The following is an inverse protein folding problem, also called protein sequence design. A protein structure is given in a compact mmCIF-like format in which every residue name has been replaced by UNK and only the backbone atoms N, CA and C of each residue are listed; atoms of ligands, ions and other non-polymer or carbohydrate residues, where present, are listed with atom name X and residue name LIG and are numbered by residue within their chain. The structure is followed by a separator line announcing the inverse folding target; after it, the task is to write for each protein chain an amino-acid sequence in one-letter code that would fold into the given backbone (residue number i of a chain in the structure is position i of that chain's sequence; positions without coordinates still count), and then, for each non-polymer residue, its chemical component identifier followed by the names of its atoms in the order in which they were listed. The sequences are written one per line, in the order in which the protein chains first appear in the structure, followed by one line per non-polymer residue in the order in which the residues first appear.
data_IF_241432892390
#
_entry.id   IF_241432892390
#
_cell.length_a   1.000
_cell.length_b   1.000
_cell.length_c   1.000
_cell.angle_alpha   90.00
_cell.angle_beta   90.00
_cell.angle_gamma   90.00
#
_symmetry.space_group_name_H-M   'P 1'
#
loop_
_entity.id
_entity.type
_entity.pdbx_description
1 polymer ?
#
# COMPACT_ATOMS: atom_id res chain seq x y z
N UNK A 1 46.10 4.53 18.94
CA UNK A 1 45.43 3.03 17.64
C UNK A 1 44.25 3.70 17.33
N UNK A 2 44.43 3.93 15.84
CA UNK A 2 43.13 3.97 15.23
C UNK A 2 42.21 2.91 15.14
N UNK A 3 41.25 3.08 15.59
CA UNK A 3 40.15 1.76 15.01
C UNK A 3 39.74 2.40 13.44
N UNK A 4 40.19 0.86 12.98
CA UNK A 4 39.69 1.01 11.74
C UNK A 4 38.03 0.55 11.77
N UNK A 5 37.39 1.22 11.57
CA UNK A 5 35.67 0.87 11.13
C UNK A 5 35.75 0.32 10.06
N UNK A 6 35.62 -0.77 9.42
CA UNK A 6 35.99 -1.06 8.10
C UNK A 6 34.44 -0.91 7.32
N UNK A 7 34.16 0.23 6.41
CA UNK A 7 33.49 0.40 5.67
C UNK A 7 32.53 -0.80 5.07
N UNK A 8 31.11 -1.20 5.13
CA UNK A 8 30.79 -2.11 5.21
C UNK A 8 30.62 -2.19 3.41
N UNK A 9 30.65 -3.74 3.28
CA UNK A 9 30.86 -4.22 1.88
C UNK A 9 29.55 -4.27 1.26
N UNK A 10 30.17 -4.05 -0.30
CA UNK A 10 28.68 -4.09 -1.20
C UNK A 10 27.51 -5.15 -1.04
N UNK A 11 27.99 -6.55 -0.51
CA UNK A 11 27.58 -7.79 -0.19
C UNK A 11 26.46 -7.66 1.18
N UNK A 12 26.87 -6.57 1.96
CA UNK A 12 25.91 -7.01 3.18
C UNK A 12 25.40 -5.65 3.36
N UNK A 13 25.19 -4.97 2.17
CA UNK A 13 24.15 -3.48 1.67
C UNK A 13 23.06 -4.34 1.37
N UNK A 14 23.83 -4.86 0.15
CA UNK A 14 22.44 -5.94 -0.03
C UNK A 14 21.29 -7.15 0.88
N UNK A 15 22.15 -7.34 1.81
CA UNK A 15 21.59 -8.29 2.74
C UNK A 15 20.74 -7.18 3.54
N UNK A 16 21.47 -6.28 3.84
CA UNK A 16 20.68 -5.23 5.14
C UNK A 16 19.51 -4.59 4.07
N UNK A 17 19.55 -4.29 3.12
CA UNK A 17 18.44 -3.78 2.53
C UNK A 17 17.17 -4.57 1.63
N UNK A 18 17.61 -6.15 1.76
CA UNK A 18 16.67 -7.17 1.48
C UNK A 18 15.99 -7.77 2.78
N UNK A 19 17.00 -7.21 3.55
CA UNK A 19 15.96 -7.27 4.87
C UNK A 19 15.04 -6.43 5.59
N UNK A 20 15.57 -5.65 5.20
CA UNK A 20 14.77 -4.27 5.39
C UNK A 20 13.40 -4.36 4.48
N UNK A 21 13.66 -4.65 3.30
CA UNK A 21 12.40 -5.00 2.12
C UNK A 21 11.78 -6.16 2.97
N UNK A 22 12.17 -7.06 3.58
CA UNK A 22 10.90 -8.49 3.90
C UNK A 22 10.11 -7.83 5.17
N UNK A 23 10.62 -6.90 5.96
CA UNK A 23 9.91 -6.41 7.28
C UNK A 23 9.11 -5.48 6.67
N UNK A 24 9.15 -4.98 5.63
CA UNK A 24 7.96 -4.13 5.48
C UNK A 24 7.27 -4.90 4.65
N UNK A 25 7.33 -5.87 3.53
CA UNK A 25 6.41 -6.37 2.72
C UNK A 25 5.85 -7.51 4.07
N UNK A 26 6.15 -8.04 5.04
CA UNK A 26 5.66 -8.47 6.27
C UNK A 26 4.53 -7.92 6.82
N UNK A 27 5.00 -6.70 7.01
CA UNK A 27 3.51 -5.79 7.78
C UNK A 27 2.46 -5.13 6.43
N UNK A 28 3.11 -5.28 4.95
CA UNK A 28 1.86 -5.00 4.08
C UNK A 28 1.11 -6.55 4.39
N UNK A 29 1.62 -7.46 4.14
CA UNK A 29 0.80 -8.55 4.22
C UNK A 29 -0.10 -8.89 5.59
N UNK A 30 0.25 -8.15 6.70
CA UNK A 30 -0.78 -8.27 8.20
C UNK A 30 -0.92 -7.04 8.48
N UNK A 31 -1.13 -6.02 7.60
CA UNK A 31 -1.95 -4.81 7.58
C UNK A 31 -2.64 -4.28 6.35
N UNK A 32 -3.35 -5.17 5.52
CA UNK A 32 -3.31 -4.96 4.05
C UNK A 32 -4.06 -3.36 3.74
N UNK A 33 -5.01 -3.12 4.14
CA UNK A 33 -5.99 -2.19 4.33
C UNK A 33 -5.28 -0.46 5.39
N UNK A 34 -4.52 -0.58 6.36
CA UNK A 34 -3.95 0.75 6.88
C UNK A 34 -3.08 0.69 6.66
N UNK A 35 -2.60 1.73 6.20
CA UNK A 35 -0.93 1.76 6.21
C UNK A 35 -0.49 2.59 7.30
N UNK A 36 -1.18 3.24 8.08
CA UNK A 36 -0.36 3.65 9.48
C UNK A 36 -0.68 2.62 10.49
N UNK A 37 -1.22 1.29 10.44
CA UNK A 37 -1.24 -0.04 10.90
C UNK A 37 0.82 -0.83 10.70
N UNK A 38 0.92 -0.52 9.33
CA UNK A 38 2.08 -1.03 8.44
C UNK A 38 2.92 -0.52 8.71
N UNK A 39 2.81 1.15 8.50
CA UNK A 39 4.18 1.84 9.07
C UNK A 39 4.22 2.13 10.69
N UNK A 40 3.37 1.22 11.53
CA UNK A 40 3.77 1.22 13.51
C UNK A 40 4.59 -0.09 13.34
N UNK A 41 3.83 -1.40 12.35
CA UNK A 41 4.17 -2.73 12.75
C UNK A 41 6.02 -2.62 11.95
N UNK A 42 6.15 -1.88 10.80
CA UNK A 42 7.14 -2.07 10.57
C UNK A 42 8.65 -1.29 11.04
N UNK A 43 8.13 -0.16 11.45
CA UNK A 43 8.97 0.67 12.88
C UNK A 43 9.14 -0.58 13.86
N UNK A 44 8.06 -1.01 14.34
CA UNK A 44 8.40 -2.22 15.68
C UNK A 44 9.40 -2.86 15.23
N UNK A 45 9.33 -3.68 13.93
CA UNK A 45 10.10 -4.73 13.49
C UNK A 45 11.48 -4.04 13.53
N UNK A 46 11.36 -2.94 12.60
CA UNK A 46 12.79 -2.53 12.72
C UNK A 46 13.89 -2.62 14.11
N UNK A 47 13.23 -1.90 14.59
CA UNK A 47 13.97 -1.95 16.28
C UNK A 47 14.27 -3.13 16.66
N UNK A 48 12.94 -4.13 16.40
CA UNK A 48 13.21 -5.68 17.13
C UNK A 48 14.33 -6.10 16.74
N UNK A 49 14.67 -6.12 15.20
CA UNK A 49 15.73 -6.84 14.03
C UNK A 49 16.63 -6.12 14.28
N UNK A 50 17.07 -5.03 14.51
CA UNK A 50 17.82 -4.37 14.34
C UNK A 50 18.30 -2.89 15.81
N UNK A 51 17.87 -3.14 16.49
CA UNK A 51 18.04 -2.27 17.92
C UNK A 51 17.89 -1.62 17.83
N UNK A 52 17.80 -0.89 18.80
CA UNK A 52 17.48 0.88 19.08
C UNK A 52 18.56 1.56 19.44
N UNK A 53 19.80 1.61 18.77
CA UNK A 53 20.27 2.73 18.96
C UNK A 53 20.77 2.72 17.31
N UNK A 54 19.92 3.50 16.95
CA UNK A 54 20.04 3.62 15.19
C UNK A 54 20.79 4.42 14.80
N UNK A 55 21.99 4.60 15.59
CA UNK A 55 22.92 5.46 15.00
C UNK A 55 24.17 4.53 15.22
N UNK A 56 24.44 3.50 15.51
CA UNK A 56 25.52 2.64 15.64
C UNK A 56 26.07 2.15 14.22
N UNK A 57 27.24 1.91 13.74
CA UNK A 57 27.67 1.98 12.58
C UNK A 57 27.04 0.47 11.93
N UNK A 58 26.59 -0.42 12.67
CA UNK A 58 26.44 -1.76 12.39
C UNK A 58 24.90 -1.49 11.37
N UNK A 59 24.30 -0.39 12.12
CA UNK A 59 22.60 -0.85 11.79
C UNK A 59 22.12 0.63 11.15
N UNK A 60 23.02 1.79 11.28
CA UNK A 60 22.80 3.23 10.83
C UNK A 60 22.46 2.89 9.18
N UNK A 61 22.73 2.09 8.15
CA UNK A 61 22.68 2.01 7.09
C UNK A 61 21.33 1.22 6.69
N UNK A 62 20.54 0.42 7.57
CA UNK A 62 19.47 -0.21 7.53
C UNK A 62 18.14 0.83 7.75
N UNK A 63 18.64 1.91 8.94
CA UNK A 63 17.78 2.39 9.55
C UNK A 63 17.49 3.85 8.38
N UNK A 64 18.83 4.42 7.58
CA UNK A 64 19.08 5.36 6.47
C UNK A 64 18.32 4.77 5.52
N UNK A 65 18.16 3.41 4.90
CA UNK A 65 17.61 2.95 3.96
C UNK A 65 16.06 2.89 4.32
N UNK A 66 15.66 2.66 5.16
CA UNK A 66 14.07 2.25 6.23
C UNK A 66 13.03 4.10 5.54
N UNK A 67 14.48 5.21 6.09
CA UNK A 67 13.80 6.45 6.53
C UNK A 67 13.78 6.77 4.89
N UNK A 68 14.56 6.05 3.88
CA UNK A 68 14.64 6.64 2.56
C UNK A 68 13.53 5.94 1.62
N UNK A 69 13.37 4.49 1.51
CA UNK A 69 12.05 4.02 1.11
C UNK A 69 10.46 3.78 1.46
N UNK A 70 10.91 3.56 3.15
CA UNK A 70 9.60 3.36 3.62
C UNK A 70 9.38 4.30 4.59
N UNK A 71 9.59 5.66 4.95
CA UNK A 71 9.23 6.38 5.66
C UNK A 71 9.57 6.16 7.06
N UNK A 72 10.42 5.38 7.14
CA UNK A 72 10.94 5.04 8.68
C UNK A 72 10.66 6.23 9.69
N UNK A 73 9.93 6.18 11.01
CA UNK A 73 9.91 6.42 12.14
C UNK A 73 10.84 6.32 13.28
N UNK A 74 11.32 7.55 13.97
CA UNK A 74 11.62 6.59 15.40
C UNK A 74 10.53 6.24 16.26
N UNK A 75 10.77 5.81 17.38
CA UNK A 75 10.40 5.80 18.49
C UNK A 75 9.32 6.83 18.65
N UNK A 76 10.18 8.34 19.10
CA UNK A 76 9.48 9.52 19.57
C UNK A 76 8.89 9.97 18.52
N UNK A 77 8.86 9.45 17.36
CA UNK A 77 8.36 10.08 15.70
C UNK A 77 7.05 9.59 15.67
N UNK A 78 7.24 8.55 16.00
CA UNK A 78 5.99 7.00 16.18
C UNK A 78 5.01 7.98 17.10
N UNK A 79 5.03 8.24 18.44
CA UNK A 79 4.30 8.66 19.14
C UNK A 79 3.94 10.02 19.07
N UNK A 80 4.56 10.94 18.59
CA UNK A 80 4.21 12.40 17.80
C UNK A 80 2.93 12.08 17.07
N UNK A 81 3.78 11.38 16.15
CA UNK A 81 2.77 11.24 14.88
C UNK A 81 1.31 10.19 15.02
N UNK A 82 1.59 9.64 16.42
CA UNK A 82 0.30 9.04 16.90
C UNK A 82 -1.01 10.23 17.92
N UNK A 83 -0.20 11.06 18.00
CA UNK A 83 -0.67 12.17 18.92
C UNK A 83 -1.41 13.34 17.93
N UNK A 84 -0.63 13.32 17.01
CA UNK A 84 -1.35 14.44 15.66
C UNK A 84 -2.21 13.97 15.36
N UNK A 85 -2.14 12.11 14.41
CA UNK A 85 -3.81 11.60 14.11
C UNK A 85 -4.60 11.48 15.40
N UNK A 86 -4.18 11.39 16.37
CA UNK A 86 -5.33 11.54 17.62
C UNK A 86 -6.34 12.81 17.66
N UNK A 87 -5.66 14.24 17.78
CA UNK A 87 -5.58 15.08 17.63
C UNK A 87 -6.58 15.64 16.66
N UNK A 88 -6.86 14.64 15.10
CA UNK A 88 -7.66 14.90 14.04
C UNK A 88 -8.55 13.79 14.55
N UNK A 89 -8.94 13.26 15.67
CA UNK A 89 -10.10 12.50 16.25
C UNK A 89 -10.22 10.93 15.62
N UNK A 90 -8.62 10.71 14.94
CA UNK A 90 -8.34 9.49 14.26
C UNK A 90 -7.84 8.31 15.43
N UNK A 91 -8.44 7.13 15.69
CA UNK A 91 -7.89 6.06 16.39
C UNK A 91 -6.67 5.33 15.85
N UNK A 92 -5.41 5.43 16.78
CA UNK A 92 -4.07 5.02 15.93
C UNK A 92 -4.30 3.38 16.20
N UNK A 93 -5.02 2.95 16.60
CA UNK A 93 -5.69 0.89 16.64
C UNK A 93 -6.07 0.60 15.28
N UNK A 94 -6.25 1.56 13.82
CA UNK A 94 -7.22 1.04 13.32
C UNK A 94 -8.08 0.38 13.30
N UNK A 95 -9.04 1.06 12.66
CA UNK A 95 -10.52 -0.32 12.50
C UNK A 95 -10.61 -1.51 12.07
N UNK A 96 -10.49 -2.35 13.20
CA UNK A 96 -11.13 -3.24 12.61
C UNK A 96 -12.57 -3.46 12.94
N UNK A 97 -13.51 -4.47 12.62
CA UNK A 97 -14.71 -3.91 12.12
C UNK A 97 -15.51 -3.66 13.56
N UNK A 98 -15.66 -2.09 13.76
CA UNK A 98 -16.62 -1.46 14.80
C UNK A 98 -16.30 -1.91 16.40
N UNK A 99 -14.59 -1.80 16.84
CA UNK A 99 -14.30 -1.30 18.16
C UNK A 99 -12.51 -1.19 18.00
N UNK A 100 -12.47 0.30 17.95
CA UNK A 100 -11.00 0.55 18.10
C UNK A 100 -10.95 -0.18 20.00
N UNK A 101 -9.76 -0.49 20.28
CA UNK A 101 -10.45 -1.49 21.74
C UNK A 101 -9.71 -0.01 22.91
N UNK A 102 -9.73 0.85 22.46
CA UNK A 102 -9.61 2.25 23.22
C UNK A 102 -10.57 3.12 23.54
N UNK A 103 -11.78 2.64 23.00
CA UNK A 103 -13.06 3.27 23.12
C UNK A 103 -13.25 4.28 22.09
N UNK A 104 -12.66 4.60 21.24
CA UNK A 104 -12.46 5.59 20.54
C UNK A 104 -13.57 5.91 19.91
N UNK A 105 -14.53 4.91 19.77
CA UNK A 105 -16.20 5.04 19.01
C UNK A 105 -17.49 5.33 19.80
N UNK A 106 -16.79 5.26 21.53
CA UNK A 106 -18.09 5.95 22.07
C UNK A 106 -18.13 7.56 21.78
N UNK A 107 -19.06 8.09 21.47
CA UNK A 107 -19.50 9.41 21.64
C UNK A 107 -19.90 9.75 22.72
N UNK A 108 -19.54 10.62 23.41
CA UNK A 108 -19.37 11.32 24.56
C UNK A 108 -20.42 12.79 24.62
N UNK A 109 -21.28 12.18 23.83
CA UNK A 109 -22.43 13.91 24.09
C UNK A 109 -24.09 12.63 24.12
N UNK A 110 -24.87 13.36 24.94
CA UNK A 110 -25.86 12.73 25.15
C UNK A 110 -27.48 12.90 23.53
N UNK A 111 -28.08 11.91 23.08
CA UNK A 111 -28.76 11.97 23.01
C UNK A 111 -29.23 13.02 21.53
N UNK A 112 -28.74 13.37 20.43
CA UNK A 112 -29.11 13.89 19.14
C UNK A 112 -28.76 13.02 18.64
N UNK A 113 -30.16 11.48 18.34
CA UNK A 113 -30.45 11.00 17.43
C UNK A 113 -31.04 11.64 16.78
N UNK A 114 -30.43 12.18 15.85
CA UNK A 114 -31.14 13.29 14.90
C UNK A 114 -31.69 12.16 13.61
N UNK A 115 -32.83 11.89 14.22
CA UNK A 115 -33.88 10.87 13.41
C UNK A 115 -33.87 11.23 11.75
N UNK A 116 -32.85 10.91 10.98
CA UNK A 116 -33.17 10.94 9.39
C UNK A 116 -33.64 10.24 8.70
N UNK A 117 -34.84 9.78 9.44
CA UNK A 117 -36.14 9.50 8.93
C UNK A 117 -36.81 10.51 8.50
N UNK A 118 -36.32 11.00 7.11
CA UNK A 118 -37.70 12.14 6.65
C UNK A 118 -36.97 11.99 4.95
N UNK A 119 -37.92 11.10 4.30
CA UNK A 119 -37.99 10.78 2.54
C UNK A 119 -37.27 9.39 2.25
N UNK A 120 -38.14 8.83 2.19
CA UNK A 120 -37.67 7.54 1.15
C UNK A 120 -37.06 8.04 -0.33
N UNK A 121 -35.35 8.43 -0.21
CA UNK A 121 -35.09 8.45 -1.23
C UNK A 121 -34.33 7.55 -1.64
N UNK A 122 -35.44 5.70 -2.39
CA UNK A 122 -34.45 4.83 -2.91
C UNK A 122 -33.33 5.47 -3.65
N UNK A 123 -32.40 5.43 -3.67
CA UNK A 123 -31.25 5.76 -5.40
C UNK A 123 -31.80 4.72 -5.93
N UNK A 124 -31.90 5.27 -6.99
CA UNK A 124 -32.44 4.15 -8.31
C UNK A 124 -31.24 3.30 -8.29
N UNK A 125 -31.61 1.97 -8.52
CA UNK A 125 -30.43 1.03 -8.36
C UNK A 125 -30.14 1.18 -9.83
N UNK A 126 -29.24 1.66 -10.35
CA UNK A 126 -28.60 1.56 -11.39
C UNK A 126 -27.58 0.58 -11.74
N UNK A 127 -27.58 -1.04 -11.16
CA UNK A 127 -26.61 -1.91 -10.71
C UNK A 127 -27.16 -2.21 -12.22
N UNK A 128 -28.56 -2.65 -12.94
CA UNK A 128 -28.54 -3.14 -14.38
C UNK A 128 -27.97 -2.07 -15.20
N UNK A 129 -28.26 -0.75 -15.19
CA UNK A 129 -27.48 0.20 -16.38
C UNK A 129 -26.20 -0.19 -16.63
N UNK A 130 -25.33 -0.19 -15.52
CA UNK A 130 -23.72 -0.24 -14.90
C UNK A 130 -23.77 -1.58 -15.64
N UNK A 131 -24.35 -2.88 -15.25
CA UNK A 131 -23.56 -3.89 -15.58
C UNK A 131 -23.96 -4.32 -17.35
N UNK A 132 -25.36 -3.99 -17.83
CA UNK A 132 -25.35 -3.86 -19.52
C UNK A 132 -24.08 -3.04 -19.83
N UNK A 133 -23.64 -1.51 -19.71
CA UNK A 133 -22.46 -0.87 -20.12
C UNK A 133 -21.33 -2.02 -19.83
N UNK A 134 -21.03 -2.41 -18.78
CA UNK A 134 -19.88 -2.99 -18.83
C UNK A 134 -19.94 -4.36 -19.59
N UNK A 135 -20.72 -5.10 -19.83
CA UNK A 135 -21.26 -5.92 -20.88
C UNK A 135 -21.15 -5.75 -22.02
N UNK A 136 -21.60 -4.44 -22.88
CA UNK A 136 -21.25 -4.01 -24.37
C UNK A 136 -19.87 -3.41 -23.84
N UNK A 137 -18.88 -2.78 -23.29
CA UNK A 137 -17.87 -2.62 -23.25
C UNK A 137 -16.63 -4.05 -23.77
N UNK A 138 -17.31 -5.07 -22.71
CA UNK A 138 -16.20 -6.09 -22.99
C UNK A 138 -16.67 -6.68 -24.40
N UNK A 139 -17.39 -6.98 -24.84
CA UNK A 139 -18.09 -7.06 -26.36
C UNK A 139 -16.90 -6.52 -27.46
N UNK A 140 -17.44 -5.40 -27.48
CA UNK A 140 -16.27 -4.20 -27.92
C UNK A 140 -14.95 -4.46 -28.14
N UNK A 141 -13.98 -4.65 -26.50
CA UNK A 141 -13.02 -5.21 -26.67
C UNK A 141 -12.66 -6.59 -27.20
N UNK A 142 -13.87 -7.34 -27.47
CA UNK A 142 -13.32 -8.40 -27.84
C UNK A 142 -13.38 -8.38 -29.55
N UNK A 143 -14.23 -8.10 -30.06
CA UNK A 143 -14.20 -7.35 -31.44
C UNK A 143 -13.42 -6.34 -31.84
N UNK A 144 -12.60 -5.68 -31.22
CA UNK A 144 -11.73 -4.83 -31.48
C UNK A 144 -10.29 -6.10 -31.66
N UNK A 145 -9.97 -6.79 -30.48
CA UNK A 145 -9.36 -7.84 -30.62
C UNK A 145 -9.69 -9.12 -31.93
N UNK A 146 -10.07 -9.55 -31.84
CA UNK A 146 -10.52 -10.14 -33.16
C UNK A 146 -10.10 -9.32 -34.60
N UNK A 147 -10.33 -7.86 -34.65
CA UNK A 147 -10.50 -7.24 -35.89
C UNK A 147 -8.95 -7.00 -35.75
N UNK A 148 -7.73 -6.82 -34.52
CA UNK A 148 -6.50 -6.50 -34.73
C UNK A 148 -5.82 -7.56 -34.88
N UNK A 149 -5.90 -8.96 -34.54
CA UNK A 149 -5.30 -10.21 -35.16
C UNK A 149 -5.25 -10.90 -36.70
N UNK A 150 -6.98 -10.62 -37.22
CA UNK A 150 -7.14 -10.57 -38.48
C UNK A 150 -6.71 -9.74 -39.25
N UNK A 151 -6.35 -7.80 -39.26
CA UNK A 151 -5.42 -7.37 -39.74
C UNK A 151 -3.82 -7.46 -39.51
N UNK A 152 -3.52 -8.42 -38.65
CA UNK A 152 -1.97 -8.35 -38.05
C UNK A 152 -1.89 -9.67 -39.25
N UNK A 153 -2.83 -10.64 -39.43
CA UNK A 153 -2.97 -12.09 -40.30
C UNK A 153 -2.78 -11.70 -41.87
N UNK A 154 -3.35 -10.70 -41.99
CA UNK A 154 -3.46 -9.85 -43.57
C UNK A 154 -2.15 -9.23 -43.86
N UNK A 155 -1.37 -8.90 -43.27
CA UNK A 155 -0.58 -7.95 -43.16
C UNK A 155 0.58 -9.09 -43.20
N UNK A 156 0.71 -9.75 -42.61
CA UNK A 156 1.76 -11.22 -42.94
C UNK A 156 1.28 -11.49 -43.95
N UNK A 157 0.23 -11.97 -44.33
CA UNK A 157 0.42 -12.62 -46.05
C UNK A 157 0.54 -11.61 -46.99
N UNK A 158 0.30 -10.80 -46.86
CA UNK A 158 1.09 -9.52 -47.92
C UNK A 158 1.98 -9.62 -47.84
N UNK A 159 2.95 -9.20 -46.77
CA UNK A 159 4.42 -9.83 -46.67
C UNK A 159 5.22 -10.57 -47.04
N UNK A 160 4.25 -11.92 -47.20
CA UNK A 160 4.87 -13.33 -47.13
C UNK A 160 4.88 -13.53 -48.76
N UNK A 161 3.86 -13.13 -49.79
CA UNK A 161 3.01 -12.34 -50.80
C UNK A 161 4.56 -12.14 -51.43
N UNK A 162 4.88 -10.80 -51.39
CA UNK A 162 5.57 -9.97 -51.24
C UNK A 162 7.14 -10.41 -51.52
N UNK A 163 7.58 -10.64 -50.42
CA UNK A 163 8.86 -11.96 -50.58
C UNK A 163 8.98 -12.95 -51.60
N UNK A 164 8.00 -13.67 -52.07
CA UNK A 164 7.88 -15.06 -53.09
C UNK A 164 8.27 -14.30 -54.41
N UNK A 165 8.06 -12.65 -54.86
CA UNK A 165 7.84 -12.48 -55.84
C UNK A 165 8.96 -11.59 -56.35
N UNK A 166 10.45 -11.31 -55.09
CA UNK A 166 11.54 -10.98 -55.24
C UNK A 166 12.51 -11.90 -55.54
#
# INVERSE_FOLDING_TARGET
MPNHAASPSPLQNVEITERVNMLYGDACRRFPTYETMVLKHFCSRMIETFGGDETSPEVAEAFAYARYAYDYLSPSEIEAHMDDIRSHGICSHGLTENTCPCGCFELLGPDDYVDFSTDEYYPEDDAELICKEWAEKEERWRQEEIADASRTDMKAIVLKILRLWR
#
